data_IF_541175792794
#
_entry.id   IF_541175792794
#
_cell.length_a   1.000
_cell.length_b   1.000
_cell.length_c   1.000
_cell.angle_alpha   90.00
_cell.angle_beta   90.00
_cell.angle_gamma   90.00
#
_symmetry.space_group_name_H-M   'P 1'
#
loop_
_entity.id
_entity.type
_entity.pdbx_description
1 polymer ?
#
# COMPACT_ATOMS: atom_id res chain seq x y z
N UNK A 1 5.44 -28.06 -9.05
CA UNK A 1 3.87 -27.48 -9.04
C UNK A 1 3.89 -26.42 -9.73
N UNK A 2 3.02 -26.65 -11.19
CA UNK A 2 3.26 -25.85 -12.43
C UNK A 2 2.24 -24.77 -12.15
N UNK A 3 1.86 -24.55 -11.35
CA UNK A 3 0.76 -23.69 -11.41
C UNK A 3 0.07 -23.39 -9.85
N UNK A 4 -0.02 -21.95 -9.27
CA UNK A 4 -0.61 -21.26 -8.20
C UNK A 4 -1.26 -19.98 -8.36
N UNK A 5 -2.81 -20.38 -7.84
CA UNK A 5 -3.58 -19.47 -8.24
C UNK A 5 -3.69 -18.35 -6.99
N UNK A 6 -3.00 -17.43 -6.95
CA UNK A 6 -3.35 -16.08 -6.00
C UNK A 6 -4.63 -15.13 -5.41
N UNK A 7 -4.84 -14.81 -7.15
CA UNK A 7 -6.41 -14.03 -6.80
C UNK A 7 -7.07 -14.50 -7.60
N UNK A 8 -8.15 -15.08 -7.44
CA UNK A 8 -9.54 -15.58 -8.57
C UNK A 8 -9.48 -13.99 -9.47
N UNK A 9 -9.63 -14.11 -10.16
CA UNK A 9 -10.37 -12.80 -11.00
C UNK A 9 -10.15 -13.17 -12.45
N UNK A 10 -10.61 -12.27 -13.71
CA UNK A 10 -10.21 -11.98 -14.91
C UNK A 10 -9.73 -10.52 -14.99
N UNK A 11 -9.32 -10.53 -16.17
CA UNK A 11 -9.14 -9.36 -17.24
C UNK A 11 -8.58 -9.19 -18.60
N UNK A 12 -8.12 -8.30 -18.86
CA UNK A 12 -7.98 -8.01 -20.47
C UNK A 12 -6.71 -6.45 -20.58
N UNK A 13 -5.72 -7.00 -21.45
CA UNK A 13 -4.95 -5.91 -21.41
C UNK A 13 -3.77 -6.21 -22.23
N UNK A 14 -2.89 -5.50 -22.56
CA UNK A 14 -1.92 -5.39 -23.36
C UNK A 14 -0.78 -6.53 -22.51
N UNK A 15 -0.64 -7.68 -23.23
CA UNK A 15 0.86 -8.84 -22.72
C UNK A 15 2.41 -8.38 -22.59
N UNK A 16 2.83 -7.93 -21.46
CA UNK A 16 4.13 -7.58 -21.66
C UNK A 16 4.68 -8.30 -20.25
N UNK A 17 6.24 -8.80 -21.22
CA UNK A 17 7.25 -9.07 -20.07
C UNK A 17 7.82 -8.34 -19.67
N UNK A 18 7.88 -8.61 -18.40
CA UNK A 18 8.58 -7.13 -17.78
C UNK A 18 10.18 -7.74 -17.31
N UNK A 19 11.05 -7.82 -18.01
CA UNK A 19 12.70 -7.59 -18.06
C UNK A 19 13.31 -6.48 -17.53
N UNK A 20 12.77 -5.61 -17.19
CA UNK A 20 13.16 -4.27 -16.37
C UNK A 20 12.42 -4.14 -15.25
N UNK A 21 13.08 -4.66 -14.10
CA UNK A 21 11.63 -4.10 -12.95
C UNK A 21 11.91 -2.85 -12.62
N UNK A 22 12.09 -1.83 -13.23
CA UNK A 22 12.46 -0.43 -13.03
C UNK A 22 11.35 0.13 -14.29
N UNK A 23 11.51 -0.59 -15.19
CA UNK A 23 10.23 0.13 -16.41
C UNK A 23 8.75 -0.21 -15.44
N UNK A 24 7.90 1.19 -15.97
CA UNK A 24 6.33 1.05 -15.20
C UNK A 24 5.66 0.57 -16.34
N UNK A 25 4.88 -0.13 -15.83
CA UNK A 25 3.86 -1.11 -16.86
C UNK A 25 2.92 0.44 -16.44
N UNK A 26 1.79 0.31 -17.66
CA UNK A 26 0.36 0.75 -17.95
C UNK A 26 -0.64 0.09 -17.09
N UNK A 27 -1.70 0.98 -17.04
CA UNK A 27 -2.76 0.61 -15.78
C UNK A 27 -3.27 -0.52 -17.00
N UNK A 28 -3.22 -0.70 -18.27
CA UNK A 28 -3.91 -1.74 -19.06
C UNK A 28 -3.36 -3.05 -19.44
N UNK A 29 -1.57 -2.93 -19.16
CA UNK A 29 -1.12 -3.99 -18.84
C UNK A 29 -1.63 -5.09 -18.51
N UNK A 30 -0.90 -6.51 -18.87
CA UNK A 30 -1.06 -7.99 -18.27
C UNK A 30 0.26 -8.33 -18.23
N UNK A 31 0.63 -8.51 -16.65
CA UNK A 31 2.41 -8.47 -16.86
C UNK A 31 2.99 -9.52 -16.14
N UNK A 32 3.83 -10.04 -17.19
CA UNK A 32 4.62 -11.03 -16.75
C UNK A 32 5.96 -10.72 -16.36
N UNK A 33 6.42 -11.24 -14.44
CA UNK A 33 7.40 -10.76 -14.14
C UNK A 33 8.36 -12.42 -13.77
N UNK A 34 9.80 -11.83 -13.96
CA UNK A 34 11.09 -13.53 -13.65
C UNK A 34 11.01 -12.77 -12.20
N UNK A 35 11.00 -11.80 -11.72
CA UNK A 35 11.23 -11.64 -10.63
C UNK A 35 9.82 -10.92 -9.52
N UNK A 36 9.57 -10.51 -8.43
CA UNK A 36 8.89 -9.35 -7.69
C UNK A 36 9.49 -8.20 -7.37
N UNK A 37 8.93 -7.15 -8.19
CA UNK A 37 9.00 -6.31 -8.75
C UNK A 37 8.85 -5.36 -6.84
N UNK A 38 9.56 -4.17 -6.40
CA UNK A 38 9.33 -3.51 -5.07
C UNK A 38 7.97 -2.92 -5.13
N UNK A 39 7.54 -2.28 -6.44
CA UNK A 39 6.38 -1.42 -6.80
C UNK A 39 5.83 -1.79 -7.91
N UNK A 40 4.33 -1.86 -7.79
CA UNK A 40 3.24 -2.33 -8.89
C UNK A 40 2.17 -0.91 -8.86
N UNK A 41 2.65 -0.16 -9.86
CA UNK A 41 1.35 0.24 -10.23
C UNK A 41 0.00 -0.80 -10.78
N UNK A 42 -1.31 0.16 -10.86
CA UNK A 42 -2.38 -0.60 -11.61
C UNK A 42 -1.73 -0.91 -12.92
N UNK A 43 -2.27 -2.70 -12.89
CA UNK A 43 -2.20 -3.30 -14.33
C UNK A 43 -3.42 -4.37 -14.18
N UNK A 44 -3.66 -4.59 -15.39
CA UNK A 44 -5.01 -5.55 -15.55
C UNK A 44 -4.89 -6.86 -15.44
N UNK A 45 -3.51 -7.67 -15.02
CA UNK A 45 -3.13 -9.03 -14.57
C UNK A 45 -2.29 -9.13 -14.40
N UNK A 46 -1.62 -10.36 -13.52
CA UNK A 46 -0.18 -10.66 -13.35
C UNK A 46 0.32 -12.02 -12.85
N UNK A 47 1.47 -12.13 -13.64
CA UNK A 47 1.79 -13.78 -14.35
C UNK A 47 2.88 -13.59 -13.35
N UNK A 48 3.62 -14.89 -12.57
CA UNK A 48 4.75 -14.92 -12.30
C UNK A 48 5.67 -15.99 -12.18
N UNK A 49 6.67 -16.14 -12.79
CA UNK A 49 7.33 -17.34 -13.03
C UNK A 49 8.24 -17.54 -11.47
N UNK A 50 8.24 -16.68 -10.47
CA UNK A 50 8.47 -16.85 -9.17
C UNK A 50 7.84 -17.43 -8.12
N UNK A 51 7.57 -17.99 -7.05
CA UNK A 51 6.51 -18.27 -6.19
C UNK A 51 5.92 -17.04 -5.10
N UNK A 52 4.92 -16.82 -4.98
CA UNK A 52 4.59 -15.49 -4.09
C UNK A 52 3.95 -16.33 -3.07
N UNK A 53 3.99 -15.73 -2.01
CA UNK A 53 3.38 -15.88 -0.87
C UNK A 53 1.42 -15.19 -1.11
N UNK A 54 0.70 -15.52 -0.32
CA UNK A 54 -0.53 -14.78 -0.54
C UNK A 54 -0.84 -13.59 -0.15
N UNK A 55 0.10 -13.40 1.16
CA UNK A 55 -0.10 -11.78 1.44
C UNK A 55 1.62 -10.88 0.95
N UNK A 56 1.70 -11.56 -0.51
CA UNK A 56 2.73 -10.64 -0.96
C UNK A 56 2.44 -9.15 -1.42
N UNK A 57 3.15 -8.28 -1.03
CA UNK A 57 2.64 -7.41 -1.78
C UNK A 57 1.75 -6.73 -3.33
N UNK A 58 2.99 -7.77 -4.28
CA UNK A 58 2.00 -7.78 -5.43
C UNK A 58 0.37 -8.72 -5.64
N UNK A 59 0.28 -9.53 -4.43
CA UNK A 59 -0.78 -10.31 -4.24
C UNK A 59 -1.80 -9.12 -3.59
N UNK A 60 -1.17 -8.47 -2.51
CA UNK A 60 -1.90 -7.76 -1.98
C UNK A 60 -2.63 -6.74 -3.27
N UNK A 61 -1.77 -6.46 -3.85
CA UNK A 61 -2.23 -5.42 -5.52
C UNK A 61 -3.12 -6.09 -6.00
N UNK A 62 -3.17 -7.18 -6.22
CA UNK A 62 -4.18 -7.70 -7.53
C UNK A 62 -5.60 -7.96 -6.47
N UNK A 63 -5.21 -8.30 -5.13
CA UNK A 63 -6.76 -8.36 -4.47
C UNK A 63 -7.42 -7.07 -4.42
N UNK A 64 -7.16 -5.80 -4.10
CA UNK A 64 -6.83 -4.53 -3.91
C UNK A 64 -7.72 -3.69 -5.41
N UNK A 65 -7.18 -4.28 -6.54
CA UNK A 65 -7.48 -4.09 -7.95
C UNK A 65 -8.30 -4.90 -8.09
N UNK A 66 -8.76 -5.98 -7.60
CA UNK A 66 -9.22 -7.17 -8.36
C UNK A 66 -9.16 -7.82 -9.77
N UNK A 67 -7.62 -8.22 -10.03
CA UNK A 67 -7.12 -7.89 -11.35
C UNK A 67 -6.60 -9.74 -10.95
N UNK A 68 -6.60 -10.92 -12.13
CA UNK A 68 -5.96 -12.02 -11.98
C UNK A 68 -4.80 -11.92 -11.24
N UNK A 69 -3.96 -13.00 -10.79
CA UNK A 69 -2.30 -13.61 -10.20
C UNK A 69 -2.60 -14.47 -10.11
N UNK A 70 -2.15 -15.26 -10.65
CA UNK A 70 -1.26 -16.73 -10.35
C UNK A 70 0.13 -16.51 -10.83
N UNK A 71 1.01 -17.36 -10.40
CA UNK A 71 2.45 -18.05 -10.34
C UNK A 71 2.30 -19.68 -11.35
N UNK A 72 3.11 -19.04 -12.23
CA UNK A 72 2.69 -20.31 -14.03
C UNK A 72 4.38 -20.51 -14.07
N UNK A 73 4.67 -21.77 -13.83
CA UNK A 73 6.08 -22.21 -14.21
C UNK A 73 6.61 -22.31 -15.39
N UNK A 74 7.98 -21.40 -15.61
CA UNK A 74 8.62 -21.23 -17.26
C UNK A 74 7.22 -20.71 -18.65
N UNK A 75 6.19 -19.84 -17.90
CA UNK A 75 4.90 -19.57 -19.06
C UNK A 75 5.91 -19.36 -20.24
N UNK A 76 6.79 -18.77 -20.44
CA UNK A 76 7.15 -18.48 -21.77
C UNK A 76 8.01 -19.86 -22.57
N UNK A 77 7.80 -20.97 -22.25
CA UNK A 77 8.47 -22.11 -22.33
C UNK A 77 6.73 -22.79 -23.03
N UNK A 78 5.60 -21.97 -22.69
CA UNK A 78 4.58 -22.72 -23.53
C UNK A 78 4.30 -21.77 -25.20
N UNK A 79 4.11 -22.53 -25.84
CA UNK A 79 4.31 -21.37 -27.14
C UNK A 79 2.72 -20.81 -27.21
N UNK A 80 1.67 -21.48 -26.86
CA UNK A 80 0.55 -20.66 -26.51
C UNK A 80 0.17 -19.89 -26.27
N UNK A 81 1.44 -19.26 -24.68
CA UNK A 81 1.32 -17.93 -23.92
C UNK A 81 2.50 -17.59 -24.80
N UNK A 82 3.40 -17.83 -25.02
CA UNK A 82 4.60 -16.87 -26.03
C UNK A 82 4.10 -16.27 -26.86
N UNK A 83 3.19 -16.65 -27.83
CA UNK A 83 2.77 -16.72 -29.02
C UNK A 83 1.83 -14.84 -28.81
N UNK A 84 1.43 -14.83 -27.62
CA UNK A 84 0.45 -13.69 -27.34
C UNK A 84 1.32 -12.48 -26.73
N UNK A 85 2.66 -12.65 -26.83
CA UNK A 85 3.55 -11.71 -26.32
C UNK A 85 3.51 -10.16 -27.24
N UNK A 86 3.50 -8.70 -26.60
CA UNK A 86 2.79 -7.55 -27.34
C UNK A 86 1.64 -7.76 -28.08
N UNK A 87 0.92 -7.92 -27.73
CA UNK A 87 -1.26 -8.32 -27.94
C UNK A 87 -1.78 -8.31 -26.44
N UNK A 88 -3.27 -7.69 -27.96
CA UNK A 88 -3.79 -7.75 -26.41
C UNK A 88 -4.65 -9.00 -26.07
N UNK A 89 -4.93 -9.67 -24.52
CA UNK A 89 -5.46 -10.61 -23.91
C UNK A 89 -6.54 -10.54 -23.01
N UNK A 90 -7.48 -11.68 -22.95
CA UNK A 90 -8.05 -12.00 -21.94
C UNK A 90 -7.32 -12.85 -20.82
N UNK A 91 -7.21 -12.78 -19.82
CA UNK A 91 -6.64 -14.18 -18.65
C UNK A 91 -7.63 -13.92 -17.90
N UNK A 92 -7.59 -15.11 -17.06
CA UNK A 92 -8.54 -15.62 -16.47
C UNK A 92 -7.89 -16.66 -15.02
N UNK A 93 -7.73 -16.34 -13.93
CA UNK A 93 -7.24 -17.47 -13.11
C UNK A 93 -8.69 -17.82 -12.08
N UNK A 94 -8.30 -18.92 -12.01
CA UNK A 94 -9.34 -19.90 -11.35
C UNK A 94 -8.69 -21.01 -10.75
N UNK A 95 -9.47 -21.58 -9.87
CA UNK A 95 -8.58 -22.44 -8.58
C UNK A 95 -8.09 -23.69 -8.84
N UNK A 96 -8.14 -23.75 -9.80
CA UNK A 96 -7.02 -24.96 -10.95
C UNK A 96 -6.84 -25.45 -11.94
N UNK A 97 -6.75 -24.25 -12.44
CA UNK A 97 -6.68 -23.97 -14.23
C UNK A 97 -6.62 -22.04 -14.25
N UNK A 98 -5.62 -22.03 -15.43
CA UNK A 98 -5.68 -20.21 -15.70
C UNK A 98 -6.51 -20.38 -17.59
N UNK A 99 -7.08 -19.51 -17.93
CA UNK A 99 -7.76 -19.35 -19.48
C UNK A 99 -6.83 -17.92 -20.25
N UNK A 100 -5.77 -18.34 -21.28
CA UNK A 100 -5.40 -16.98 -21.43
C UNK A 100 -5.28 -17.16 -23.27
N UNK A 101 -6.39 -16.00 -23.70
CA UNK A 101 -6.36 -16.08 -25.23
C UNK A 101 -6.16 -14.80 -26.21
N UNK A 102 -5.79 -14.79 -26.82
CA UNK A 102 -5.88 -13.25 -27.97
C UNK A 102 -7.45 -12.65 -27.39
N UNK A 103 -7.41 -11.40 -27.15
CA UNK A 103 -8.30 -10.45 -27.36
C UNK A 103 -8.48 -9.00 -28.75
N UNK A 104 -9.63 -8.36 -28.94
CA UNK A 104 -9.28 -7.39 -29.36
C UNK A 104 -9.01 -6.14 -28.86
N UNK A 105 -8.53 -4.86 -28.85
CA UNK A 105 -8.51 -3.63 -28.24
C UNK A 105 -9.67 -2.91 -28.36
N UNK A 106 -11.04 -3.60 -28.83
CA UNK A 106 -12.61 -2.97 -28.81
C UNK A 106 -12.72 -4.10 -27.43
N UNK A 107 -12.59 -5.56 -27.31
CA UNK A 107 -12.88 -5.56 -25.87
C UNK A 107 -11.97 -5.27 -24.97
N UNK A 108 -10.92 -5.07 -24.84
CA UNK A 108 -10.39 -4.30 -23.96
C UNK A 108 -10.52 -2.93 -23.01
N UNK A 109 -11.25 -1.79 -24.10
CA UNK A 109 -11.86 -0.67 -24.32
C UNK A 109 -13.38 -1.04 -23.59
N UNK A 110 -14.04 -1.92 -24.24
CA UNK A 110 -14.93 -2.48 -23.44
C UNK A 110 -15.38 -2.51 -21.64
N UNK A 111 -14.27 -3.52 -21.92
CA UNK A 111 -13.58 -3.77 -19.93
C UNK A 111 -13.58 -2.63 -19.43
N UNK A 112 -12.40 -1.61 -19.72
CA UNK A 112 -12.01 -0.47 -19.04
C UNK A 112 -13.10 0.64 -18.88
N UNK A 113 -14.26 0.99 -19.46
CA UNK A 113 -15.32 1.89 -19.50
C UNK A 113 -15.83 0.85 -18.40
N UNK A 114 -16.15 0.03 -18.41
CA UNK A 114 -17.80 -0.97 -17.07
C UNK A 114 -16.54 -0.84 -15.96
N UNK A 115 -15.61 -1.18 -15.52
CA UNK A 115 -14.90 -0.60 -14.62
C UNK A 115 -14.78 0.39 -13.79
N UNK A 116 -14.49 1.54 -14.19
CA UNK A 116 -14.57 2.97 -13.73
C UNK A 116 -15.89 3.47 -13.47
N UNK A 117 -15.80 3.99 -12.52
CA UNK A 117 -16.91 4.68 -12.05
C UNK A 117 -17.36 5.68 -12.69
N UNK A 118 -19.08 6.19 -12.51
CA UNK A 118 -19.43 7.10 -14.20
C UNK A 118 -19.63 8.17 -13.18
N UNK A 119 -19.60 8.68 -11.89
CA UNK A 119 -19.52 9.75 -10.99
C UNK A 119 -18.46 10.18 -10.49
N UNK A 120 -17.94 11.00 -10.34
CA UNK A 120 -16.52 11.58 -10.00
C UNK A 120 -16.91 11.35 -8.38
N UNK A 121 -16.23 11.02 -7.53
CA UNK A 121 -15.72 10.78 -6.14
C UNK A 121 -15.34 12.03 -5.33
N UNK A 122 -15.72 12.73 -4.72
CA UNK A 122 -15.18 13.67 -4.11
C UNK A 122 -14.94 13.40 -2.24
N UNK A 123 -13.97 12.98 -1.98
CA UNK A 123 -13.60 12.79 -0.49
C UNK A 123 -13.68 14.04 0.10
N UNK A 124 -14.37 13.55 1.74
CA UNK A 124 -14.75 13.91 2.58
C UNK A 124 -13.58 14.81 3.24
N UNK A 125 -12.96 15.86 3.52
CA UNK A 125 -11.96 16.77 3.82
C UNK A 125 -12.93 18.14 4.93
N UNK A 126 -12.44 17.63 6.01
CA UNK A 126 -12.96 18.26 7.00
C UNK A 126 -11.13 19.36 7.56
N UNK A 127 -11.08 20.72 6.99
CA UNK A 127 -10.51 21.63 7.65
C UNK A 127 -10.32 22.15 8.96
N UNK A 128 -11.44 21.84 9.88
CA UNK A 128 -12.08 23.03 11.26
C UNK A 128 -11.34 22.53 12.28
N UNK A 129 -10.63 21.24 12.67
CA UNK A 129 -9.47 21.08 13.26
C UNK A 129 -8.03 21.20 12.82
N UNK A 130 -7.72 22.17 13.49
CA UNK A 130 -6.05 22.91 13.36
C UNK A 130 -4.89 22.69 13.83
N UNK A 131 -5.30 22.01 14.94
CA UNK A 131 -4.43 21.69 16.08
C UNK A 131 -3.67 20.19 15.66
N UNK A 132 -2.45 19.59 16.43
CA UNK A 132 -1.53 18.42 16.26
C UNK A 132 -2.36 17.90 17.40
N UNK A 133 -3.12 16.68 17.76
CA UNK A 133 -3.35 16.07 18.64
C UNK A 133 -2.78 14.50 18.73
N UNK A 134 -2.47 14.73 20.15
CA UNK A 134 -2.01 13.36 21.31
C UNK A 134 -3.51 12.30 20.62
N UNK A 135 -2.61 10.81 19.99
CA UNK A 135 -4.11 10.18 19.38
C UNK A 135 -4.98 9.67 20.76
N UNK A 136 -4.49 9.92 22.13
CA UNK A 136 -6.10 9.76 22.97
C UNK A 136 -6.98 10.83 22.73
N UNK A 137 -7.31 11.62 22.40
CA UNK A 137 -7.61 13.09 21.89
C UNK A 137 -8.36 12.81 20.74
N UNK A 138 -7.97 11.74 19.61
CA UNK A 138 -8.57 11.54 18.43
C UNK A 138 -9.33 10.25 18.82
N UNK A 139 -10.94 10.82 17.90
CA UNK A 139 -11.79 9.91 17.97
C UNK A 139 -12.11 9.20 16.44
N UNK A 140 -12.82 8.13 16.46
CA UNK A 140 -12.77 7.42 14.84
C UNK A 140 -13.64 8.62 13.84
N UNK A 141 -14.58 8.89 14.82
CA UNK A 141 -15.13 10.16 13.75
C UNK A 141 -14.63 11.65 13.27
N UNK A 142 -13.31 11.77 13.85
CA UNK A 142 -12.26 12.39 13.11
C UNK A 142 -11.43 12.05 12.00
N UNK A 143 -12.07 10.92 11.21
CA UNK A 143 -11.48 10.24 10.37
C UNK A 143 -11.57 11.53 9.23
N UNK A 144 -12.30 12.21 8.88
CA UNK A 144 -12.85 13.45 7.98
C UNK A 144 -11.50 14.56 8.45
N UNK A 145 -10.93 14.37 9.16
CA UNK A 145 -9.75 15.49 9.55
C UNK A 145 -8.23 15.26 9.60
N UNK A 146 -8.33 13.82 10.04
CA UNK A 146 -7.09 12.99 10.24
C UNK A 146 -6.44 11.76 9.60
N UNK A 147 -7.52 11.20 8.44
CA UNK A 147 -7.61 10.00 7.93
C UNK A 147 -7.64 8.93 8.67
N UNK A 148 -7.96 7.71 7.59
CA UNK A 148 -8.63 6.66 8.57
C UNK A 148 -7.88 5.75 9.33
N UNK A 149 -6.17 5.55 8.57
CA UNK A 149 -5.06 5.49 9.56
C UNK A 149 -5.23 5.45 10.65
N UNK A 150 -4.77 7.32 10.87
CA UNK A 150 -5.10 8.14 12.78
C UNK A 150 -5.96 7.50 13.50
N UNK A 151 -7.25 7.66 13.15
CA UNK A 151 -8.53 7.74 13.83
C UNK A 151 -7.96 6.01 14.03
N UNK A 152 -8.10 5.06 13.03
CA UNK A 152 -8.09 3.68 13.59
C UNK A 152 -7.18 3.24 14.69
N UNK A 153 -5.99 3.80 14.75
CA UNK A 153 -5.07 3.66 15.29
C UNK A 153 -5.32 4.24 16.92
N UNK A 154 -6.07 5.27 17.29
CA UNK A 154 -6.63 5.82 17.71
C UNK A 154 -7.62 5.61 18.80
N UNK A 155 -8.62 4.76 17.85
CA UNK A 155 -9.53 4.00 18.42
C UNK A 155 -8.89 3.00 19.25
N UNK A 156 -8.19 1.94 18.21
CA UNK A 156 -7.59 0.70 18.65
C UNK A 156 -6.80 1.03 20.46
N UNK A 157 -6.62 2.46 20.66
CA UNK A 157 -5.98 2.59 21.93
C UNK A 157 -6.94 2.67 22.92
N UNK A 158 -8.43 2.60 22.60
CA UNK A 158 -9.45 2.58 23.38
C UNK A 158 -9.52 1.02 23.91
N UNK A 159 -9.28 0.28 23.24
CA UNK A 159 -9.25 -1.53 23.36
C UNK A 159 -8.36 -1.58 24.83
N UNK A 160 -9.17 -2.66 25.66
CA UNK A 160 -8.19 -3.80 26.49
C UNK A 160 -7.42 -3.91 26.23
N UNK A 161 -6.37 -3.77 25.37
CA UNK A 161 -5.00 -4.41 25.10
C UNK A 161 -4.12 -4.04 26.58
N UNK A 162 -3.07 -5.08 26.41
CA UNK A 162 -1.76 -5.04 27.72
C UNK A 162 -1.21 -3.58 27.17
N UNK A 163 -0.85 -2.61 28.00
CA UNK A 163 0.32 -1.45 27.92
C UNK A 163 0.83 -1.73 26.99
N UNK A 164 1.72 -0.91 25.77
CA UNK A 164 2.37 -1.01 25.04
C UNK A 164 1.96 -1.70 23.88
N UNK A 165 0.66 -2.22 23.70
CA UNK A 165 0.50 -3.09 22.46
C UNK A 165 0.40 -1.60 21.57
N UNK A 166 -0.74 -0.52 21.68
CA UNK A 166 -0.47 0.34 20.57
C UNK A 166 0.40 1.18 21.03
N UNK A 167 0.67 1.93 20.41
CA UNK A 167 1.53 3.13 20.24
C UNK A 167 1.08 4.35 20.56
N UNK A 168 2.05 5.45 21.42
CA UNK A 168 1.64 6.88 21.62
C UNK A 168 2.25 7.62 20.32
N UNK A 169 1.52 8.78 20.15
CA UNK A 169 2.11 9.20 18.97
C UNK A 169 0.42 10.37 18.93
N UNK A 170 0.64 10.97 17.56
CA UNK A 170 0.17 12.36 17.22
C UNK A 170 -0.52 12.12 16.08
N UNK A 171 -1.70 12.57 15.48
CA UNK A 171 -2.36 12.96 14.45
C UNK A 171 -1.64 14.05 14.25
N UNK A 172 -1.53 14.19 12.48
CA UNK A 172 -1.24 15.61 12.08
C UNK A 172 -2.82 15.88 11.03
N UNK A 173 -3.60 17.12 11.63
CA UNK A 173 -4.53 17.09 10.32
C UNK A 173 -4.88 17.28 9.25
N UNK A 174 -5.56 17.26 8.01
CA UNK A 174 -5.58 17.79 7.33
C UNK A 174 -5.32 19.35 6.16
N UNK A 175 -5.49 19.75 7.84
CA UNK A 175 -5.39 21.48 7.56
C UNK A 175 -3.98 21.91 7.52
N UNK A 176 -3.19 20.82 7.88
CA UNK A 176 -1.61 21.02 7.54
C UNK A 176 -1.10 20.72 6.44
N UNK A 177 -1.84 20.46 5.69
CA UNK A 177 -1.48 19.88 4.25
C UNK A 177 -1.72 20.61 3.49
N UNK A 178 -3.43 21.28 3.41
CA UNK A 178 -4.24 22.05 2.99
C UNK A 178 -3.59 23.33 3.09
N UNK A 179 -2.76 23.91 4.10
CA UNK A 179 -2.01 25.51 4.47
C UNK A 179 -0.68 25.38 3.55
N UNK A 180 -0.01 23.93 3.94
CA UNK A 180 1.22 23.77 2.95
C UNK A 180 0.60 23.85 1.79
N UNK A 181 0.43 23.31 0.77
CA UNK A 181 -0.01 23.56 -0.54
C UNK A 181 -0.55 24.65 -1.11
N UNK A 182 -1.42 25.71 -0.02
CA UNK A 182 -1.68 26.80 -0.33
C UNK A 182 -0.85 27.55 -0.41
N UNK A 183 -0.50 27.62 0.78
CA UNK A 183 1.23 28.70 0.99
C UNK A 183 1.89 28.95 -0.20
N UNK A 184 2.55 27.26 -0.61
CA UNK A 184 3.27 27.24 -2.10
C UNK A 184 2.89 27.68 -2.99
N UNK A 185 1.48 27.60 -3.59
CA UNK A 185 0.59 27.76 -4.76
C UNK A 185 0.70 26.45 -5.80
N UNK A 186 0.48 24.90 -4.85
CA UNK A 186 0.85 23.69 -5.41
C UNK A 186 -0.49 23.40 -6.10
N UNK A 187 -1.70 23.89 -5.95
CA UNK A 187 -2.94 23.64 -6.32
C UNK A 187 -3.05 24.10 -7.40
N UNK A 188 -2.65 25.84 -7.32
CA UNK A 188 -2.31 26.48 -9.25
C UNK A 188 -1.59 25.57 -10.07
N UNK A 189 -0.34 25.10 -9.54
CA UNK A 189 0.85 24.43 -9.99
C UNK A 189 0.03 23.06 -10.74
N UNK A 190 -0.70 22.32 -10.08
CA UNK A 190 -1.03 20.97 -10.08
C UNK A 190 -1.44 20.88 -11.26
N UNK A 191 -2.54 22.34 -11.16
CA UNK A 191 -3.63 22.22 -12.43
C UNK A 191 -3.13 22.63 -13.70
N UNK A 192 -1.91 23.57 -13.62
CA UNK A 192 -1.26 23.75 -14.77
C UNK A 192 -0.86 22.82 -14.98
N UNK A 193 0.11 21.64 -14.97
CA UNK A 193 0.62 20.32 -14.91
C UNK A 193 -0.70 19.26 -15.65
N UNK A 194 -2.03 19.30 -15.22
CA UNK A 194 -3.66 18.50 -15.37
C UNK A 194 -3.64 18.91 -16.43
N UNK A 195 -3.73 20.22 -16.91
CA UNK A 195 -3.93 20.56 -17.47
C UNK A 195 -3.58 20.86 -19.12
N UNK A 196 -2.10 20.42 -18.98
CA UNK A 196 -1.13 20.24 -20.56
C UNK A 196 -1.24 18.73 -20.96
N UNK A 197 -1.72 19.16 -22.42
CA UNK A 197 -2.37 18.07 -23.26
C UNK A 197 -1.12 16.66 -23.53
N UNK A 198 0.23 16.96 -23.35
CA UNK A 198 1.11 15.87 -23.05
C UNK A 198 0.82 15.57 -22.22
N UNK A 199 0.77 15.80 -20.91
CA UNK A 199 0.79 15.33 -19.65
C UNK A 199 -0.87 14.46 -19.75
N UNK A 200 -2.03 14.57 -20.33
CA UNK A 200 -3.19 13.51 -20.38
C UNK A 200 -2.79 12.60 -21.31
N UNK A 201 -2.07 13.02 -22.33
CA UNK A 201 -1.82 11.75 -23.76
C UNK A 201 -0.55 10.83 -23.59
N UNK A 202 0.50 11.30 -23.04
CA UNK A 202 1.48 10.66 -22.60
C UNK A 202 2.39 10.25 -20.79
N UNK A 203 2.15 8.82 -20.63
CA UNK A 203 2.81 8.04 -19.61
C UNK A 203 3.36 8.66 -19.40
N UNK A 204 4.65 8.44 -20.24
CA UNK A 204 6.28 9.00 -19.69
C UNK A 204 6.31 9.82 -19.07
N UNK A 205 5.62 11.10 -20.10
CA UNK A 205 5.91 12.55 -19.82
C UNK A 205 4.68 13.13 -18.71
N UNK A 206 3.84 12.39 -18.07
CA UNK A 206 2.81 12.38 -17.01
C UNK A 206 4.00 11.84 -15.49
N UNK A 207 5.00 10.76 -15.82
CA UNK A 207 5.16 10.21 -14.86
C UNK A 207 6.54 11.25 -14.38
N UNK A 208 7.05 11.81 -15.14
CA UNK A 208 8.46 12.59 -14.92
C UNK A 208 8.08 13.87 -14.63
N UNK A 209 6.37 14.64 -14.78
CA UNK A 209 5.83 15.92 -14.60
C UNK A 209 5.68 15.59 -12.98
N UNK A 210 5.07 13.98 -12.70
CA UNK A 210 5.08 13.95 -10.96
C UNK A 210 6.14 13.93 -10.44
N UNK A 211 7.16 13.60 -10.93
CA UNK A 211 8.04 13.39 -10.04
C UNK A 211 9.23 14.68 -10.10
N UNK A 212 8.94 15.60 -11.04
CA UNK A 212 9.64 16.92 -10.86
C UNK A 212 8.39 17.79 -9.84
N UNK A 213 7.33 17.46 -9.78
CA UNK A 213 6.41 18.37 -8.84
C UNK A 213 6.52 17.67 -7.51
N UNK A 214 6.79 16.20 -7.33
CA UNK A 214 7.28 15.61 -6.26
C UNK A 214 8.24 16.30 -5.44
N UNK A 215 9.26 16.49 -6.53
CA UNK A 215 10.61 17.31 -6.00
C UNK A 215 10.63 18.60 -5.55
N UNK A 216 9.59 19.28 -6.31
CA UNK A 216 9.18 20.75 -5.64
C UNK A 216 8.53 20.58 -4.15
N UNK A 217 7.57 19.99 -4.02
CA UNK A 217 7.03 19.85 -2.78
C UNK A 217 7.99 19.64 -1.54
N UNK A 218 8.90 18.53 -1.73
CA UNK A 218 9.92 18.30 -0.81
C UNK A 218 10.88 19.07 -0.80
N UNK A 219 11.52 19.71 -1.53
CA UNK A 219 12.32 21.24 -1.59
C UNK A 219 11.77 22.47 -0.72
N UNK A 220 10.29 22.57 -0.90
CA UNK A 220 9.55 23.55 -0.73
C UNK A 220 9.51 24.50 0.65
N UNK A 221 9.36 25.72 1.17
CA UNK A 221 9.49 26.16 2.56
C UNK A 221 8.03 25.95 2.89
N UNK A 222 8.18 26.20 4.44
CA UNK A 222 6.84 25.37 4.94
C UNK A 222 6.56 26.71 6.29
N UNK A 223 5.68 27.10 6.30
CA UNK A 223 5.12 28.38 7.29
C UNK A 223 6.27 28.16 8.46
N UNK A 224 6.52 29.64 9.17
CA UNK A 224 7.03 29.15 10.19
C UNK A 224 6.35 28.70 11.43
N UNK A 225 4.60 28.83 11.48
CA UNK A 225 4.10 28.68 12.57
C UNK A 225 4.15 27.14 12.57
N UNK A 226 4.45 26.45 11.25
CA UNK A 226 3.79 24.77 10.91
C UNK A 226 5.17 24.33 11.63
N UNK A 227 6.20 25.02 11.31
CA UNK A 227 7.70 24.23 12.08
C UNK A 227 7.26 24.18 13.21
N UNK A 228 7.02 25.03 14.29
CA UNK A 228 6.97 25.71 15.95
C UNK A 228 5.94 24.50 15.87
N UNK A 229 5.04 24.48 15.35
CA UNK A 229 4.22 23.17 16.29
C UNK A 229 4.72 21.73 15.55
N UNK A 230 4.89 21.55 14.59
CA UNK A 230 6.08 20.38 14.58
C UNK A 230 7.16 19.84 15.55
N UNK A 231 8.03 20.93 15.74
CA UNK A 231 8.51 20.85 16.75
C UNK A 231 8.76 20.34 17.99
N UNK A 232 7.59 21.15 18.37
CA UNK A 232 6.36 20.88 19.82
C UNK A 232 6.23 19.57 19.74
N UNK A 233 5.46 18.88 18.36
CA UNK A 233 5.54 17.51 18.79
C UNK A 233 6.26 17.09 18.17
N UNK A 234 6.88 17.00 18.13
CA UNK A 234 8.80 16.23 18.41
C UNK A 234 9.07 15.82 19.83
N UNK A 235 9.23 17.06 20.25
CA UNK A 235 10.00 17.62 21.65
C UNK A 235 9.27 16.31 22.42
N UNK A 236 7.69 16.29 22.03
CA UNK A 236 6.80 15.67 22.89
C UNK A 236 7.41 14.20 23.00
N UNK A 237 8.15 13.34 21.93
CA UNK A 237 8.93 12.02 22.13
C UNK A 237 10.00 12.21 22.91
N UNK A 238 10.35 10.49 23.23
CA UNK A 238 11.75 10.74 24.35
C UNK A 238 13.01 11.03 23.82
N UNK A 239 14.15 11.61 24.19
CA UNK A 239 14.67 12.14 23.37
C UNK A 239 15.66 11.07 22.84
N UNK A 240 16.07 11.18 21.35
CA UNK A 240 16.71 9.81 20.65
C UNK A 240 15.63 9.22 19.95
N UNK A 241 14.77 9.27 19.93
CA UNK A 241 13.63 8.20 19.78
C UNK A 241 13.57 8.56 18.34
N UNK A 242 13.40 7.65 17.36
CA UNK A 242 13.44 7.98 15.79
C UNK A 242 11.46 7.98 15.72
N UNK A 243 11.19 8.89 14.95
CA UNK A 243 9.81 9.31 14.62
C UNK A 243 9.29 8.60 12.90
N UNK A 244 8.16 7.84 13.15
CA UNK A 244 7.75 7.20 11.97
C UNK A 244 6.35 7.79 11.63
N UNK A 245 6.50 8.54 10.66
CA UNK A 245 5.73 9.59 10.20
C UNK A 245 4.36 8.97 8.86
N UNK A 246 3.97 8.27 8.92
CA UNK A 246 2.80 7.71 8.03
C UNK A 246 1.67 8.01 7.53
N UNK A 247 1.75 8.15 6.52
CA UNK A 247 0.55 8.79 5.60
C UNK A 247 -0.50 7.92 6.87
N UNK A 248 -2.23 9.47 6.35
CA UNK A 248 -3.21 9.15 6.88
C UNK A 248 -4.34 9.46 5.93
N UNK A 249 -4.58 9.70 5.04
CA UNK A 249 -5.71 10.15 3.78
C UNK A 249 -7.24 9.82 3.84
N UNK A 250 -7.71 10.85 3.36
CA UNK A 250 -9.21 10.79 3.42
C UNK A 250 -10.01 9.97 2.02
N UNK A 251 -9.04 9.75 0.99
CA UNK A 251 -9.48 8.44 0.23
C UNK A 251 -8.96 6.92 0.12
N UNK A 252 -8.18 6.62 1.49
CA UNK A 252 -8.22 4.91 1.52
C UNK A 252 -9.18 4.39 1.48
N UNK A 253 -10.27 4.43 1.66
CA UNK A 253 -11.51 3.53 2.14
C UNK A 253 -12.45 3.73 1.21
N UNK A 254 -12.76 4.71 -0.25
CA UNK A 254 -13.60 5.05 -0.65
C UNK A 254 -14.44 3.83 -1.41
N UNK A 255 -15.73 4.11 -1.60
CA UNK A 255 -16.25 2.70 -2.67
C UNK A 255 -15.52 2.11 -3.87
N UNK A 256 -15.28 0.89 -3.83
CA UNK A 256 -14.28 0.42 -4.91
C UNK A 256 -12.81 0.93 -4.89
N UNK A 257 -12.45 1.44 -4.32
CA UNK A 257 -10.93 2.00 -4.15
C UNK A 257 -10.37 1.79 -2.56
N UNK A 258 -9.02 1.45 -2.80
CA UNK A 258 -8.23 0.81 -1.92
C UNK A 258 -6.97 1.48 -2.04
N UNK A 259 -6.58 2.85 -1.26
CA UNK A 259 -5.77 3.50 -1.35
C UNK A 259 -4.37 2.71 -0.63
N UNK A 260 -4.10 1.39 0.28
CA UNK A 260 -3.11 0.76 1.08
C UNK A 260 -2.33 0.49 -0.14
N UNK A 261 -0.98 1.04 0.33
CA UNK A 261 0.32 1.30 -0.50
C UNK A 261 0.71 2.06 -1.49
N UNK A 262 -0.41 2.91 -1.48
CA UNK A 262 -0.16 4.40 -2.58
C UNK A 262 0.96 5.60 -1.58
N UNK A 263 0.64 6.08 -0.83
CA UNK A 263 1.84 6.91 -0.09
C UNK A 263 2.69 6.02 0.45
N UNK A 264 3.53 6.92 0.61
CA UNK A 264 5.16 7.08 1.69
C UNK A 264 5.17 7.14 2.78
N UNK A 265 5.51 6.20 3.92
CA UNK A 265 5.93 6.67 5.39
C UNK A 265 7.27 6.64 5.28
N UNK A 266 7.79 7.46 6.03
CA UNK A 266 8.86 7.84 6.81
C UNK A 266 9.39 7.73 8.05
N UNK A 267 10.64 7.77 8.15
CA UNK A 267 11.54 7.02 10.10
C UNK A 267 12.25 8.74 9.66
N UNK A 268 12.14 9.40 10.71
CA UNK A 268 12.91 10.59 11.12
C UNK A 268 13.57 10.37 11.68
N UNK A 269 14.95 9.93 11.79
CA UNK A 269 16.19 9.92 13.00
C UNK A 269 17.01 11.08 13.54
N UNK A 270 17.53 11.17 14.68
CA UNK A 270 17.54 12.67 15.31
C UNK A 270 18.43 13.33 15.03
N UNK A 271 19.18 12.55 14.05
CA UNK A 271 20.40 13.15 13.24
C UNK A 271 20.40 13.64 11.82
N UNK A 272 18.71 13.83 11.60
CA UNK A 272 18.16 14.20 10.08
C UNK A 272 17.97 15.68 10.14
N UNK A 273 17.67 16.36 11.47
CA UNK A 273 17.30 17.66 11.63
C UNK A 273 15.73 17.61 11.91
N UNK A 274 15.15 18.65 11.25
CA UNK A 274 13.65 19.20 11.62
C UNK A 274 12.82 18.24 11.29
N UNK A 275 11.84 17.85 11.97
CA UNK A 275 10.55 16.60 11.56
C UNK A 275 9.87 16.66 9.96
N UNK A 276 9.85 18.34 9.69
CA UNK A 276 9.43 18.91 8.88
C UNK A 276 10.04 18.10 7.36
N UNK A 277 11.48 17.85 7.30
CA UNK A 277 11.76 16.80 6.61
C UNK A 277 10.99 15.72 5.83
N UNK A 278 10.73 14.64 6.93
CA UNK A 278 10.28 13.82 6.80
C UNK A 278 8.37 13.75 6.80
N UNK A 279 7.83 15.10 6.94
CA UNK A 279 6.26 15.53 6.63
C UNK A 279 6.12 15.41 5.01
N UNK A 280 7.23 16.77 4.54
CA UNK A 280 7.45 17.21 3.05
C UNK A 280 7.33 15.78 1.97
N UNK A 281 8.14 14.73 2.15
CA UNK A 281 8.48 13.86 2.05
C UNK A 281 7.26 12.43 1.98
N UNK A 282 6.38 12.69 3.20
CA UNK A 282 5.10 12.19 2.73
C UNK A 282 3.82 12.69 2.28
N UNK A 283 4.07 14.45 2.61
CA UNK A 283 2.92 15.09 1.64
C UNK A 283 3.02 15.01 0.27
N UNK A 284 4.76 15.20 -0.18
CA UNK A 284 4.68 14.39 -1.37
C UNK A 284 4.28 13.37 -2.35
N UNK A 285 4.12 12.32 -1.87
CA UNK A 285 3.87 11.37 -1.67
C UNK A 285 2.34 10.94 -2.65
N UNK A 286 1.53 12.19 -1.96
CA UNK A 286 0.00 12.67 -2.41
C UNK A 286 0.12 12.25 -4.33
N UNK A 287 1.35 13.01 -4.60
CA UNK A 287 1.30 12.88 -6.12
C UNK A 287 2.54 12.11 -6.99
N UNK A 288 2.83 10.77 -6.48
CA UNK A 288 3.45 10.20 -6.76
C UNK A 288 2.23 9.61 -7.85
N UNK A 289 3.27 9.26 -9.21
CA UNK A 289 2.79 8.63 -9.86
C UNK A 289 1.66 7.29 -9.80
N UNK A 290 1.73 6.29 -9.62
CA UNK A 290 0.85 5.08 -9.24
C UNK A 290 -0.58 5.96 -8.50
N UNK A 291 -0.31 7.01 -7.31
CA UNK A 291 -1.47 7.16 -6.39
C UNK A 291 -1.53 8.40 -7.38
N UNK A 292 -1.35 9.19 -8.23
CA UNK A 292 -2.39 10.17 -9.29
C UNK A 292 -3.06 8.96 -10.36
N UNK A 293 -2.33 8.10 -10.95
CA UNK A 293 -3.08 7.36 -11.72
C UNK A 293 -4.35 6.11 -11.43
N UNK A 294 -4.03 5.84 -10.07
CA UNK A 294 -5.65 5.09 -8.87
C UNK A 294 -6.27 6.29 -9.24
N UNK A 295 -6.28 7.51 -8.47
CA UNK A 295 -6.99 8.14 -8.31
C UNK A 295 -7.74 8.97 -9.75
N UNK A 296 -7.24 8.77 -11.01
CA UNK A 296 -7.85 9.33 -12.15
C UNK A 296 -8.58 7.90 -12.50
N UNK A 297 -8.39 7.00 -12.28
CA UNK A 297 -9.18 5.52 -13.07
C UNK A 297 -10.30 6.03 -12.32
N UNK A 298 -10.17 6.19 -10.54
CA UNK A 298 -11.35 5.84 -10.09
C UNK A 298 -11.89 7.06 -9.91
N UNK A 299 -11.88 8.08 -10.87
CA UNK A 299 -12.36 9.47 -10.83
C UNK A 299 -12.68 9.88 -9.63
N UNK A 300 -11.40 10.01 -8.83
CA UNK A 300 -11.24 10.60 -7.50
C UNK A 300 -10.34 11.93 -7.40
N UNK A 301 -11.38 12.91 -6.91
CA UNK A 301 -11.14 13.91 -6.96
C UNK A 301 -9.84 14.93 -6.80
N UNK A 302 -8.31 14.98 -7.51
CA UNK A 302 -7.29 15.25 -7.00
C UNK A 302 -6.95 16.31 -5.62
N UNK A 303 -7.83 17.16 -6.08
CA UNK A 303 -7.68 18.64 -5.09
C UNK A 303 -8.46 18.39 -3.61
N UNK A 304 -9.67 17.21 -3.59
CA UNK A 304 -10.13 16.94 -2.67
C UNK A 304 -9.49 15.78 -1.92
N UNK A 305 -8.52 15.36 -2.55
CA UNK A 305 -7.86 13.92 -1.64
C UNK A 305 -6.51 15.02 -0.83
N UNK A 306 -6.77 14.32 0.59
CA UNK A 306 -5.69 15.21 1.41
C UNK A 306 -5.19 14.09 1.98
N UNK A 307 -4.12 14.50 2.58
CA UNK A 307 -2.92 13.99 3.41
C UNK A 307 -2.88 14.31 5.24
N UNK A 308 -3.57 13.52 6.42
CA UNK A 308 -3.24 13.74 7.25
C UNK A 308 -1.72 12.88 7.30
N UNK A 309 -1.27 13.06 8.65
CA UNK A 309 -0.60 12.25 9.18
C UNK A 309 -0.34 11.62 10.61
N UNK A 310 -0.04 10.59 10.52
CA UNK A 310 0.25 9.25 11.99
C UNK A 310 1.52 9.74 12.71
N UNK A 311 1.96 10.03 13.20
CA UNK A 311 3.40 10.16 13.78
C UNK A 311 3.63 9.25 15.23
N UNK A 312 4.40 8.08 15.50
CA UNK A 312 4.67 7.44 16.02
C UNK A 312 5.99 7.24 16.41
N UNK A 313 6.62 6.23 17.74
CA UNK A 313 8.17 5.81 18.00
C UNK A 313 8.22 4.82 16.73
N UNK A 314 9.17 5.26 15.98
CA UNK A 314 9.52 4.12 15.10
C UNK A 314 10.13 2.32 15.95
N UNK A 315 9.54 1.53 15.80
CA UNK A 315 10.33 0.24 16.62
C UNK A 315 11.39 -0.36 15.65
N UNK A 316 12.26 -0.78 16.68
CA UNK A 316 13.46 -1.19 16.39
C UNK A 316 14.34 -2.52 17.34
N UNK A 317 14.90 -3.51 16.53
CA UNK A 317 15.44 -4.11 17.12
C UNK A 317 14.42 -5.35 17.53
N UNK A 318 13.25 -5.59 16.49
CA UNK A 318 12.02 -6.31 16.91
C UNK A 318 12.54 -8.27 16.51
N UNK A 319 12.54 -8.91 17.56
CA UNK A 319 12.23 -10.05 17.25
C UNK A 319 11.81 -11.12 16.52
N UNK A 320 10.47 -10.69 15.92
CA UNK A 320 9.86 -10.67 14.56
C UNK A 320 8.82 -10.03 14.27
N UNK A 321 8.47 -9.69 12.89
CA UNK A 321 7.34 -8.91 12.91
C UNK A 321 6.38 -9.98 11.61
N UNK A 322 5.11 -9.20 11.54
CA UNK A 322 4.28 -10.11 10.25
C UNK A 322 3.09 -9.22 10.36
N UNK A 323 1.74 -9.69 9.17
CA UNK A 323 0.88 -8.95 8.49
C UNK A 323 -0.10 -10.27 9.00
N UNK A 324 -1.14 -9.75 9.24
CA UNK A 324 -2.28 -10.66 9.68
C UNK A 324 -3.83 -10.07 9.25
N UNK A 325 -4.52 -10.49 8.62
CA UNK A 325 -5.58 -10.69 8.43
C UNK A 325 -6.69 -11.64 8.89
N UNK A 326 -8.54 -11.03 9.17
CA UNK A 326 -8.89 -11.55 9.83
C UNK A 326 -9.75 -12.70 9.14
N UNK A 327 -9.54 -13.17 7.89
CA UNK A 327 -10.20 -14.26 6.96
C UNK A 327 -8.50 -14.97 6.78
N UNK A 328 -9.20 -16.57 6.25
CA UNK A 328 -8.49 -16.97 5.51
C UNK A 328 -8.48 -16.61 3.67
N UNK A 329 -7.44 -16.25 3.70
CA UNK A 329 -7.90 -15.89 1.85
C UNK A 329 -7.21 -16.87 0.80
N UNK A 330 -7.07 -18.35 1.22
CA UNK A 330 -6.73 -19.12 0.65
C UNK A 330 -7.93 -20.51 0.79
N UNK A 331 -7.81 -20.87 1.58
CA UNK A 331 -8.94 -21.77 1.68
C UNK A 331 -10.68 -21.58 2.31
N UNK A 332 -10.92 -20.32 2.31
CA UNK A 332 -12.13 -19.57 3.08
C UNK A 332 -12.84 -20.41 4.15
N UNK A 333 -11.47 -20.65 5.39
CA UNK A 333 -11.68 -21.30 6.44
C UNK A 333 -12.49 -20.71 7.41
N UNK A 334 -13.71 -20.62 7.65
CA UNK A 334 -14.51 -19.94 8.83
C UNK A 334 -13.29 -19.77 9.78
N UNK A 335 -13.94 -18.32 10.87
CA UNK A 335 -13.41 -18.21 12.15
C UNK A 335 -11.97 -18.22 12.49
N UNK A 336 -10.91 -17.91 11.14
CA UNK A 336 -9.63 -17.83 11.49
C UNK A 336 -9.18 -16.64 11.32
N UNK A 337 -7.71 -16.40 11.61
CA UNK A 337 -6.62 -15.61 10.96
C UNK A 337 -5.66 -16.22 10.14
N UNK A 338 -5.21 -15.46 9.34
CA UNK A 338 -4.30 -15.61 8.72
C UNK A 338 -3.23 -14.71 8.85
N UNK A 339 -2.23 -15.12 9.43
CA UNK A 339 -0.68 -14.84 9.78
C UNK A 339 0.43 -14.87 9.04
N UNK A 340 0.81 -14.15 8.31
CA UNK A 340 2.13 -14.42 7.76
C UNK A 340 3.37 -13.37 8.40
N UNK A 341 4.37 -14.24 8.78
CA UNK A 341 5.60 -13.85 9.89
C UNK A 341 7.03 -14.11 9.42
N UNK A 342 7.71 -13.26 10.14
CA UNK A 342 9.14 -13.56 9.90
C UNK A 342 10.03 -13.34 11.31
N UNK A 343 11.30 -13.52 11.27
CA UNK A 343 12.48 -12.96 12.60
C UNK A 343 13.15 -11.75 12.07
N UNK A 344 12.60 -11.16 13.10
CA UNK A 344 13.35 -10.24 12.82
C UNK A 344 12.68 -8.50 12.33
N UNK A 345 13.51 -7.84 11.53
CA UNK A 345 12.86 -6.37 11.06
C UNK A 345 12.57 -7.15 9.48
N UNK A 346 12.82 -8.83 9.07
CA UNK A 346 12.60 -9.11 7.72
C UNK A 346 11.22 -8.21 7.20
N UNK A 347 11.21 -7.85 5.72
CA UNK A 347 10.23 -7.79 4.95
C UNK A 347 9.11 -8.85 5.01
N UNK A 348 7.94 -8.40 5.40
CA UNK A 348 7.30 -9.82 4.91
C UNK A 348 5.84 -9.90 3.62
N UNK A 349 5.74 -8.48 3.43
CA UNK A 349 5.05 -8.34 2.23
C UNK A 349 5.25 -8.32 0.84
N UNK A 350 7.65 -7.79 1.01
CA UNK A 350 8.00 -7.76 -0.19
C UNK A 350 9.37 -8.51 0.55
N UNK A 351 9.03 -9.49 0.46
CA UNK A 351 10.43 -10.58 1.45
C UNK A 351 11.75 -10.74 0.64
N UNK A 352 13.03 -10.50 0.64
CA UNK A 352 14.34 -10.66 0.11
C UNK A 352 14.51 -12.10 -0.60
N UNK A 353 14.96 -12.31 -1.74
CA UNK A 353 13.83 -13.66 -2.82
C UNK A 353 14.75 -14.71 -2.45
N UNK A 354 15.81 -14.56 -1.03
CA UNK A 354 15.82 -16.35 -0.50
C UNK A 354 15.00 -15.89 1.09
N UNK A 355 14.28 -15.21 1.26
CA UNK A 355 13.31 -15.04 2.49
C UNK A 355 12.39 -15.71 2.00
N UNK A 356 11.72 -16.83 2.80
CA UNK A 356 10.30 -17.16 2.98
C UNK A 356 9.66 -17.11 4.13
N UNK A 357 8.86 -16.35 5.05
CA UNK A 357 7.98 -16.52 5.50
C UNK A 357 7.01 -17.06 6.24
N UNK A 358 7.06 -17.26 7.63
CA UNK A 358 5.94 -18.33 8.05
C UNK A 358 4.53 -17.73 7.41
N UNK A 359 3.24 -18.79 7.06
CA UNK A 359 2.14 -18.92 7.34
C UNK A 359 1.53 -19.76 7.95
N UNK A 360 0.63 -19.12 8.95
CA UNK A 360 -0.31 -19.61 9.66
C UNK A 360 -1.70 -19.45 9.57
N UNK A 361 -2.69 -20.41 9.80
CA UNK A 361 -4.05 -20.26 10.19
C UNK A 361 -4.15 -20.01 11.87
N UNK A 362 -4.32 -19.30 12.16
CA UNK A 362 -4.68 -19.22 14.16
C UNK A 362 -6.75 -19.40 13.88
N UNK A 363 -7.02 -20.48 14.60
CA UNK A 363 -8.59 -20.28 15.17
C UNK A 363 -8.73 -19.37 16.10
N UNK A 364 -9.91 -19.10 15.68
CA UNK A 364 -10.70 -17.75 16.57
C UNK A 364 -11.09 -18.23 17.95
N UNK A 365 -11.66 -19.41 18.05
CA UNK A 365 -12.55 -20.13 18.99
C UNK A 365 -11.33 -20.89 19.73
N UNK A 366 -10.93 -21.01 21.03
CA UNK A 366 -10.35 -21.75 22.19
C UNK A 366 -11.08 -22.90 22.22
N UNK A 367 -12.36 -23.10 22.44
CA UNK A 367 -12.73 -23.86 22.76
C UNK A 367 -13.29 -25.02 21.67
N UNK A 368 -12.68 -24.82 20.56
CA UNK A 368 -12.31 -25.91 19.14
C UNK A 368 -10.97 -26.09 19.30
N UNK A 369 -10.21 -26.22 20.37
CA UNK A 369 -9.13 -26.97 20.71
C UNK A 369 -7.95 -26.29 20.76
N UNK A 370 -8.44 -24.62 20.31
CA UNK A 370 -7.13 -23.59 20.72
C UNK A 370 -6.08 -23.36 20.19
N UNK A 371 -6.21 -24.06 18.77
CA UNK A 371 -4.86 -24.41 17.48
C UNK A 371 -4.83 -23.53 16.61
N UNK A 372 -3.60 -23.68 16.38
CA UNK A 372 -3.43 -23.21 14.26
C UNK A 372 -2.72 -24.35 13.85
N UNK A 373 -2.80 -24.01 12.44
CA UNK A 373 -2.20 -25.18 11.19
C UNK A 373 -0.54 -24.09 10.35
N UNK A 374 -0.43 -24.55 10.62
CA UNK A 374 1.00 -23.75 10.00
C UNK A 374 1.14 -24.71 8.74
N UNK A 375 1.10 -23.05 7.41
CA UNK A 375 0.59 -23.63 6.42
C UNK A 375 1.67 -23.74 5.64
N UNK A 376 3.19 -22.95 5.87
CA UNK A 376 4.38 -22.56 5.79
C UNK A 376 5.33 -22.85 6.66
N UNK A 377 6.61 -23.17 7.01
CA UNK A 377 7.08 -22.82 7.64
C UNK A 377 8.53 -21.59 7.09
N UNK A 378 8.92 -20.61 8.11
CA UNK A 378 9.49 -19.88 7.67
C UNK A 378 11.42 -20.26 7.63
N UNK A 379 11.95 -20.25 6.43
CA UNK A 379 13.26 -20.82 6.08
C UNK A 379 14.87 -19.91 7.18
N UNK A 380 14.18 -19.05 7.47
CA UNK A 380 15.28 -17.97 8.92
C UNK A 380 14.98 -18.81 10.21
N UNK A 381 13.92 -20.17 10.47
CA UNK A 381 14.81 -20.23 11.94
C UNK A 381 14.99 -21.51 11.68
N UNK A 382 14.90 -22.51 12.58
CA UNK A 382 15.73 -23.41 12.85
C UNK A 382 14.22 -24.99 12.38
N UNK A 383 14.99 -26.24 11.61
CA UNK A 383 13.96 -27.24 11.72
C UNK A 383 13.25 -27.56 12.84
N UNK A 384 11.78 -27.48 13.47
CA UNK A 384 10.81 -27.46 14.01
C UNK A 384 10.72 -26.07 15.08
N UNK A 385 10.82 -24.75 14.86
CA UNK A 385 11.03 -24.10 15.52
C UNK A 385 10.13 -23.30 14.97
N UNK A 386 8.88 -22.04 15.28
CA UNK A 386 7.99 -21.53 14.40
C UNK A 386 8.25 -19.91 14.80
N UNK A 387 7.89 -18.95 13.76
CA UNK A 387 8.43 -17.57 14.43
C UNK A 387 7.49 -16.98 15.72
N UNK A 388 6.25 -17.77 15.33
CA UNK A 388 5.07 -17.48 16.22
C UNK A 388 5.31 -17.73 17.49
N UNK A 389 5.66 -18.82 17.74
CA UNK A 389 6.71 -18.66 19.69
C UNK A 389 7.64 -17.00 19.66
N UNK A 390 7.61 -16.96 18.98
CA UNK A 390 9.07 -15.73 19.59
C UNK A 390 7.71 -14.14 19.10
N UNK A 391 6.37 -14.29 18.72
CA UNK A 391 5.80 -13.05 18.61
C UNK A 391 5.27 -12.50 19.79
N UNK A 392 5.62 -11.62 20.66
CA UNK A 392 4.37 -10.76 21.12
C UNK A 392 3.54 -10.02 20.55
N UNK A 393 2.67 -10.35 20.33
CA UNK A 393 1.45 -10.20 19.51
C UNK A 393 1.48 -8.53 19.75
N UNK A 394 2.42 -7.79 19.09
CA UNK A 394 2.11 -6.13 18.83
C UNK A 394 0.78 -5.68 17.40
N UNK A 395 -0.57 -6.39 17.57
CA UNK A 395 -1.18 -5.83 16.65
C UNK A 395 -1.21 -4.66 16.56
N UNK A 396 -0.09 -3.99 15.59
CA UNK A 396 -0.37 -3.27 14.21
C UNK A 396 -1.63 -3.17 13.38
N UNK A 397 -3.12 -2.78 12.90
CA UNK A 397 -3.60 -3.05 12.27
C UNK A 397 -3.13 -2.05 11.31
N UNK A 398 -1.95 -2.63 10.16
CA UNK A 398 -1.98 -1.76 8.85
C UNK A 398 -2.32 -2.19 8.05
N UNK A 399 -3.02 -1.82 7.13
CA UNK A 399 -4.15 -1.83 6.17
C UNK A 399 -2.31 -1.71 4.75
N UNK A 400 -1.13 -1.37 5.25
CA UNK A 400 -0.09 -1.12 4.50
C UNK A 400 0.66 -1.64 4.47
N UNK A 401 0.82 -2.71 3.25
CA UNK A 401 2.24 -4.04 3.40
C UNK A 401 3.22 -3.15 2.40
N UNK A 402 2.89 -1.58 1.64
CA UNK A 402 3.74 -0.64 0.92
C UNK A 402 4.50 -0.13 2.32
N UNK A 403 4.38 0.24 3.42
CA UNK A 403 5.34 0.88 5.01
C UNK A 403 6.98 0.53 4.81
N UNK A 404 6.55 -1.09 4.34
CA UNK A 404 7.96 -1.26 4.24
C UNK A 404 8.95 -1.34 3.13
N UNK A 405 8.66 -0.81 1.82
CA UNK A 405 9.44 -0.55 0.74
C UNK A 405 10.69 0.16 0.88
N UNK A 406 10.44 1.09 2.28
CA UNK A 406 11.60 2.41 2.03
C UNK A 406 12.48 2.50 2.98
N UNK A 407 12.54 0.97 3.53
CA UNK A 407 13.85 0.70 4.76
C UNK A 407 15.47 0.51 3.93
#
# INVERSE_FOLDING_TARGET
VNYIPLHLAEGYGFFKHMEDLNETPGSRDIVLYDALPNSLPRVGGIITSVVQTPLSHVNLRAIQDNVPNAYIADPLSNDAIASLLNGYIYYKVESDQYEIREATLAEVNDWYEDLRPTETQIPIRDLSITEIKPLDDITFEMSSSFGAKCSNLATMRTFDFPEGTIPNGFGIPFYYYDEFMQYNNFYEEAQVIMDNPAFQNDINFRNERLEDFRRSIKDAPMPQWMLDELQIMHDAFPPGTPVRVRSSTNNEDLPGFSGAGLYTSKTQYPEEGHISKSVKQVYASMWNFRAYEERDFYRIDHFMAAMGLLCHPNFQGEQSNGVGISIDPIYDTEDTFYLNTQVGESLITNPDPNSVPEEILLYRDASQGGGYLVLRLSNLVNPGELVMDQIYLCLLYTSDAADEVDR
#
